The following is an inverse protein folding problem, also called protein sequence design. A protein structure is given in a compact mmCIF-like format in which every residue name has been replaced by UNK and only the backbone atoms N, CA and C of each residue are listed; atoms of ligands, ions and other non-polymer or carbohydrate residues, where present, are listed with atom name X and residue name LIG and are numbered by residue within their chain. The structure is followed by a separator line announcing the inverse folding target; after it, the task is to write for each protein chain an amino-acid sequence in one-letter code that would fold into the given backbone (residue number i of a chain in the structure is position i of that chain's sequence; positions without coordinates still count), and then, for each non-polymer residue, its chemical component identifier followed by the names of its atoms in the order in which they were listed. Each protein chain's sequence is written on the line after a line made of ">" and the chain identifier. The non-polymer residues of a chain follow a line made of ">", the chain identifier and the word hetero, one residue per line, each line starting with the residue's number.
data_IF_303856817033
#
_entry.id   IF_303856817033
#
_cell.length_a   1.000
_cell.length_b   1.000
_cell.length_c   1.000
_cell.angle_alpha   90.00
_cell.angle_beta   90.00
_cell.angle_gamma   90.00
#
_symmetry.space_group_name_H-M   'P 1'
#
loop_
_entity.id
_entity.type
_entity.pdbx_description
1 polymer ?
#
# COMPACT_ATOMS: atom_id res chain seq x y z
N UNK A 1 -5.47 -43.76 2.58
CA UNK A 1 -4.36 -42.50 2.47
C UNK A 1 -4.81 -41.62 2.27
N UNK A 2 -6.11 -40.84 1.38
CA UNK A 2 -6.28 -39.74 0.37
C UNK A 2 -6.67 -38.30 1.69
N UNK A 3 -7.22 -38.57 2.86
CA UNK A 3 -7.33 -38.03 3.86
C UNK A 3 -6.06 -37.13 4.25
N UNK A 4 -4.93 -37.96 4.38
CA UNK A 4 -3.58 -37.35 4.87
C UNK A 4 -3.16 -36.30 3.90
N UNK A 5 -3.17 -36.56 2.70
CA UNK A 5 -2.79 -35.55 1.77
C UNK A 5 -3.50 -33.92 1.88
N UNK A 6 -4.89 -34.28 1.72
CA UNK A 6 -6.19 -33.05 2.15
C UNK A 6 -5.19 -32.63 2.90
N UNK A 7 -5.47 -33.12 4.13
CA UNK A 7 -5.00 -32.41 5.50
C UNK A 7 -3.61 -31.85 5.21
N UNK A 8 -2.34 -32.46 4.93
CA UNK A 8 -1.02 -31.77 4.12
C UNK A 8 -1.55 -30.33 3.34
N UNK A 9 -2.38 -30.39 2.73
CA UNK A 9 -3.04 -29.70 1.49
C UNK A 9 -3.38 -27.92 2.37
N UNK A 10 -4.62 -28.67 3.60
CA UNK A 10 -5.01 -27.21 4.16
C UNK A 10 -4.17 -27.20 4.92
N UNK A 11 -3.21 -27.64 5.91
CA UNK A 11 -1.81 -27.03 6.61
C UNK A 11 -1.04 -25.98 5.77
N UNK A 12 -0.75 -26.22 5.07
CA UNK A 12 0.15 -25.28 3.77
C UNK A 12 -0.95 -24.10 3.68
N UNK A 13 -1.94 -24.47 2.86
CA UNK A 13 -2.46 -23.49 3.07
C UNK A 13 -2.68 -22.22 3.71
N UNK A 14 -2.67 -23.10 5.35
CA UNK A 14 -3.36 -22.06 6.48
C UNK A 14 -2.24 -21.77 7.09
N UNK A 15 -0.60 -22.29 6.80
CA UNK A 15 0.87 -21.78 7.12
C UNK A 15 0.54 -20.58 6.24
N UNK A 16 0.39 -20.42 4.84
CA UNK A 16 0.81 -19.74 3.96
C UNK A 16 -0.09 -18.12 4.13
N UNK A 17 -1.18 -18.35 4.64
CA UNK A 17 -2.08 -17.73 4.70
C UNK A 17 -1.74 -17.18 6.36
N UNK A 18 -1.25 -17.18 7.32
CA UNK A 18 -0.66 -16.95 8.79
C UNK A 18 0.46 -16.05 8.37
N UNK A 19 0.96 -16.35 7.70
CA UNK A 19 2.54 -15.59 7.20
C UNK A 19 2.21 -14.28 6.58
N UNK A 20 1.79 -14.14 5.74
CA UNK A 20 1.44 -12.59 5.19
C UNK A 20 0.28 -12.11 5.70
N UNK A 21 0.56 -11.01 6.57
CA UNK A 21 0.10 -9.91 7.07
C UNK A 21 -0.47 -8.69 5.79
N UNK A 22 -0.58 -9.10 4.57
CA UNK A 22 -1.29 -8.50 3.90
C UNK A 22 -2.84 -7.90 3.97
N UNK A 23 -3.01 -6.45 3.58
CA UNK A 23 -4.65 -6.33 3.68
C UNK A 23 -5.94 -7.47 3.13
N UNK A 24 -6.94 -7.60 3.30
CA UNK A 24 -7.93 -8.19 3.23
C UNK A 24 -8.48 -9.20 1.89
N UNK A 25 -8.45 -7.52 0.83
CA UNK A 25 -8.35 -8.19 -0.46
C UNK A 25 -7.33 -8.02 -0.94
N UNK A 26 -5.90 -8.10 -1.08
CA UNK A 26 -4.63 -8.59 -1.73
C UNK A 26 -4.78 -10.43 -0.59
N UNK A 27 -5.33 -10.65 0.31
CA UNK A 27 -5.08 -11.89 0.44
C UNK A 27 -6.26 -13.12 0.10
N UNK A 28 -7.30 -12.21 -0.04
CA UNK A 28 -8.47 -13.34 -0.69
C UNK A 28 -7.75 -13.53 -2.06
N UNK A 29 -7.43 -12.19 -3.11
CA UNK A 29 -6.60 -12.72 -4.19
C UNK A 29 -5.44 -13.63 -4.65
N UNK A 30 -4.36 -13.32 -3.63
CA UNK A 30 -3.33 -14.08 -3.02
C UNK A 30 -4.09 -15.65 -2.97
N UNK A 31 -4.71 -15.63 -2.18
CA UNK A 31 -5.35 -16.56 -1.91
C UNK A 31 -6.32 -18.00 -2.83
N UNK A 32 -6.95 -17.05 -3.52
CA UNK A 32 -7.52 -17.52 -4.99
C UNK A 32 -6.29 -18.47 -5.86
N UNK A 33 -6.11 -17.40 -5.99
CA UNK A 33 -4.58 -17.62 -7.11
C UNK A 33 -4.00 -19.10 -6.66
N UNK A 34 -3.77 -19.10 -5.73
CA UNK A 34 -2.85 -20.62 -4.99
C UNK A 34 -3.76 -21.91 -4.99
N UNK A 35 -5.38 -21.12 -4.53
CA UNK A 35 -6.09 -22.75 -4.75
C UNK A 35 -6.17 -22.62 -6.02
N UNK A 36 -6.52 -21.90 -6.99
CA UNK A 36 -6.66 -22.25 -8.51
C UNK A 36 -4.99 -23.00 -8.65
N UNK A 37 -4.00 -22.55 -8.31
CA UNK A 37 -2.76 -23.29 -8.36
C UNK A 37 -2.79 -24.90 -8.38
N UNK A 38 -3.42 -25.00 -6.63
CA UNK A 38 -3.93 -26.31 -6.25
C UNK A 38 -4.41 -27.24 -7.01
N UNK A 39 -5.57 -26.59 -7.49
CA UNK A 39 -6.50 -27.57 -8.26
C UNK A 39 -5.88 -27.82 -9.59
N UNK A 40 -5.52 -27.04 -10.27
CA UNK A 40 -4.47 -27.36 -11.56
C UNK A 40 -3.25 -28.52 -11.13
N UNK A 41 -2.46 -28.39 -10.03
CA UNK A 41 -1.56 -29.37 -9.98
C UNK A 41 -2.08 -30.57 -9.77
N UNK A 42 -3.52 -31.38 -9.43
CA UNK A 42 -3.95 -32.13 -8.91
C UNK A 42 -4.84 -32.48 -10.01
N UNK A 43 -5.34 -31.86 -11.33
CA UNK A 43 -5.79 -31.91 -12.23
C UNK A 43 -5.11 -33.20 -13.45
N UNK A 44 -4.19 -33.62 -13.35
CA UNK A 44 -3.76 -35.19 -13.67
C UNK A 44 -3.70 -36.47 -13.11
N UNK A 45 -4.19 -35.84 -11.63
CA UNK A 45 -4.68 -37.33 -10.85
C UNK A 45 -5.69 -37.28 -11.02
N UNK A 46 -6.80 -36.52 -10.99
CA UNK A 46 -8.15 -36.77 -10.93
C UNK A 46 -8.59 -36.99 -12.05
N UNK A 47 -7.99 -36.92 -13.15
CA UNK A 47 -8.11 -37.46 -14.77
C UNK A 47 -7.90 -39.33 -14.60
N UNK A 48 -6.89 -39.55 -14.17
CA UNK A 48 -6.26 -40.56 -14.33
C UNK A 48 -7.09 -41.68 -12.73
N UNK A 49 -7.69 -41.04 -12.13
CA UNK A 49 -8.73 -42.03 -11.30
C UNK A 49 -9.46 -43.05 -11.84
N UNK A 50 -9.90 -42.11 -12.29
CA UNK A 50 -11.54 -43.99 -12.95
C UNK A 50 -9.90 -45.17 -13.64
N UNK A 51 -8.83 -44.90 -14.43
CA UNK A 51 -8.13 -45.85 -14.67
C UNK A 51 -7.36 -46.32 -14.25
N UNK A 52 -6.89 -46.35 -13.13
CA UNK A 52 -5.64 -46.50 -11.59
C UNK A 52 -6.62 -47.52 -11.10
N UNK A 53 -8.07 -47.86 -11.26
CA UNK A 53 -8.44 -48.91 -10.26
C UNK A 53 -8.34 -50.21 -11.29
N UNK A 54 -8.41 -49.84 -12.87
CA UNK A 54 -8.31 -50.93 -13.81
C UNK A 54 -6.56 -51.58 -14.01
N UNK A 55 -5.91 -50.80 -13.76
CA UNK A 55 -4.50 -50.70 -13.31
C UNK A 55 -3.97 -51.27 -12.45
N UNK A 56 -4.32 -50.95 -11.20
CA UNK A 56 -4.40 -51.75 -9.81
C UNK A 56 -4.05 -53.02 -9.43
N UNK A 57 -5.36 -53.36 -10.15
CA UNK A 57 -5.96 -55.02 -10.06
C UNK A 57 -4.83 -55.76 -10.44
N UNK A 58 -4.02 -55.48 -11.72
CA UNK A 58 -2.80 -56.41 -11.76
C UNK A 58 -1.48 -56.66 -11.70
N UNK A 59 -0.49 -57.40 -10.85
CA UNK A 59 0.21 -56.90 -9.73
C UNK A 59 1.59 -57.42 -10.84
N UNK A 60 1.23 -56.85 -11.96
CA UNK A 60 2.45 -57.31 -12.91
C UNK A 60 3.91 -55.57 -12.88
N UNK A 61 4.84 -56.66 -12.57
CA UNK A 61 6.56 -55.40 -12.04
C UNK A 61 6.19 -53.87 -12.93
N UNK A 62 5.67 -54.04 -14.56
CA UNK A 62 5.40 -53.66 -15.38
C UNK A 62 4.26 -52.32 -14.93
N UNK A 63 3.46 -52.40 -13.98
CA UNK A 63 2.39 -51.67 -13.46
C UNK A 63 3.23 -51.19 -12.40
N UNK A 64 3.67 -51.32 -11.77
CA UNK A 64 4.46 -50.63 -10.66
C UNK A 64 5.79 -49.60 -10.55
N UNK A 65 5.98 -50.02 -12.14
CA UNK A 65 7.13 -48.62 -12.55
C UNK A 65 6.92 -47.97 -13.17
N UNK A 66 5.63 -48.38 -13.96
CA UNK A 66 4.33 -46.99 -14.70
C UNK A 66 3.79 -46.33 -13.21
N UNK A 67 3.49 -47.11 -11.96
CA UNK A 67 3.36 -45.64 -11.40
C UNK A 67 3.72 -44.94 -10.36
N UNK A 68 5.45 -45.47 -10.31
CA UNK A 68 6.67 -44.79 -9.92
C UNK A 68 6.50 -43.39 -10.47
N UNK A 69 6.91 -44.07 -11.88
CA UNK A 69 6.97 -42.76 -13.26
C UNK A 69 6.33 -41.98 -13.50
N UNK A 70 4.49 -42.31 -13.10
CA UNK A 70 3.95 -41.08 -12.79
C UNK A 70 3.89 -40.55 -11.45
N UNK A 71 4.08 -41.24 -10.71
CA UNK A 71 4.19 -40.22 -9.21
C UNK A 71 5.47 -38.90 -9.80
N UNK A 72 6.35 -39.97 -10.36
CA UNK A 72 7.29 -38.53 -10.41
C UNK A 72 7.74 -37.56 -11.14
N UNK A 73 6.60 -37.74 -12.26
CA UNK A 73 6.08 -36.82 -13.55
C UNK A 73 4.84 -36.07 -12.34
N UNK A 74 4.09 -36.35 -11.71
CA UNK A 74 3.56 -35.64 -11.18
C UNK A 74 4.07 -34.38 -9.83
N UNK A 75 5.03 -35.20 -9.57
CA UNK A 75 5.57 -34.40 -8.57
C UNK A 75 6.52 -32.97 -8.68
N UNK A 76 7.14 -33.67 -10.54
CA UNK A 76 7.68 -32.57 -11.65
C UNK A 76 6.74 -31.21 -12.11
N UNK A 77 5.34 -31.98 -12.18
CA UNK A 77 4.36 -31.19 -12.94
C UNK A 77 3.35 -30.05 -11.77
N UNK A 78 3.28 -30.59 -10.36
CA UNK A 78 3.54 -29.72 -9.58
C UNK A 78 4.52 -28.78 -9.06
N UNK A 79 5.90 -28.92 -8.71
CA UNK A 79 6.85 -27.97 -8.82
C UNK A 79 6.46 -27.10 -9.75
N UNK A 80 6.30 -27.26 -10.72
CA UNK A 80 6.27 -26.43 -12.46
C UNK A 80 4.52 -25.84 -12.03
N UNK A 81 3.89 -25.96 -12.11
CA UNK A 81 2.26 -25.22 -11.66
C UNK A 81 3.11 -23.88 -10.64
N UNK A 82 3.48 -24.44 -9.72
CA UNK A 82 3.29 -23.74 -8.24
C UNK A 82 4.71 -22.39 -8.60
N UNK A 83 5.69 -22.76 -9.24
CA UNK A 83 6.61 -22.04 -9.53
C UNK A 83 6.28 -20.62 -10.96
N UNK A 84 4.94 -21.51 -11.96
CA UNK A 84 4.40 -20.21 -12.56
C UNK A 84 3.64 -19.67 -11.84
N UNK A 85 2.60 -20.30 -10.95
CA UNK A 85 1.78 -19.61 -9.84
C UNK A 85 2.56 -18.61 -9.12
N UNK A 86 3.54 -18.58 -8.52
CA UNK A 86 4.45 -17.57 -7.47
C UNK A 86 4.80 -16.30 -8.72
N UNK A 87 5.81 -17.02 -9.80
CA UNK A 87 6.01 -15.60 -10.61
C UNK A 87 4.95 -14.83 -10.99
N UNK A 88 3.56 -15.66 -11.38
CA UNK A 88 2.74 -14.47 -11.85
C UNK A 88 1.78 -13.69 -10.98
N UNK A 89 2.21 -14.75 -9.67
CA UNK A 89 1.47 -13.29 -8.60
C UNK A 89 2.59 -12.35 -8.23
N UNK A 90 3.90 -12.66 -8.17
CA UNK A 90 5.29 -11.45 -8.05
C UNK A 90 5.14 -10.19 -9.02
N UNK A 91 4.74 -10.85 -10.67
CA UNK A 91 4.63 -9.98 -11.62
C UNK A 91 3.26 -8.88 -11.14
N UNK A 92 2.18 -9.45 -10.40
CA UNK A 92 1.24 -8.77 -10.38
C UNK A 92 1.17 -7.34 -9.78
N UNK A 93 1.90 -8.57 -8.04
CA UNK A 93 2.59 -7.54 -6.75
C UNK A 93 3.30 -6.32 -7.39
N UNK A 94 4.00 -6.64 -7.90
CA UNK A 94 5.55 -5.94 -8.32
C UNK A 94 4.79 -4.47 -8.90
N UNK A 95 3.91 -4.91 -10.08
CA UNK A 95 3.94 -3.68 -11.22
C UNK A 95 3.16 -3.02 -9.92
N UNK A 96 2.06 -2.69 -9.36
CA UNK A 96 1.44 -2.34 -8.05
C UNK A 96 2.38 -1.55 -6.95
N UNK A 97 2.89 -2.35 -7.20
CA UNK A 97 4.09 -1.44 -5.78
C UNK A 97 5.13 -1.08 -6.42
N UNK A 98 5.64 -0.75 -7.53
CA UNK A 98 6.45 -0.16 -8.53
C UNK A 98 5.92 1.20 -8.43
N UNK A 99 4.51 1.08 -8.84
CA UNK A 99 4.31 2.39 -9.57
C UNK A 99 3.85 3.37 -8.07
N UNK A 100 3.62 2.69 -7.11
CA UNK A 100 3.29 3.57 -5.92
C UNK A 100 4.83 4.45 -4.99
N UNK A 101 5.90 3.31 -5.59
CA UNK A 101 7.35 3.66 -5.03
C UNK A 101 8.28 4.38 -5.52
N UNK A 102 7.63 4.66 -6.78
CA UNK A 102 8.13 5.83 -8.37
C UNK A 102 7.67 6.66 -7.84
N UNK A 103 6.18 6.79 -8.50
CA UNK A 103 5.61 7.86 -7.62
C UNK A 103 6.07 8.69 -6.13
N UNK A 104 6.29 8.04 -5.34
CA UNK A 104 6.94 8.61 -3.62
C UNK A 104 8.17 9.18 -4.03
N UNK A 105 9.40 8.29 -4.50
CA UNK A 105 10.11 9.07 -4.89
C UNK A 105 10.77 10.18 -5.60
N UNK A 106 9.81 10.29 -6.87
CA UNK A 106 9.61 11.43 -7.51
C UNK A 106 9.29 12.38 -6.56
N UNK A 107 8.11 12.29 -6.20
CA UNK A 107 7.79 13.34 -4.87
C UNK A 107 8.73 14.16 -3.99
N UNK A 108 9.70 12.60 -3.49
CA UNK A 108 10.99 13.06 -2.77
C UNK A 108 11.56 14.17 -3.11
N UNK A 109 12.39 13.76 -4.33
CA UNK A 109 13.03 14.41 -5.04
C UNK A 109 12.78 15.68 -5.81
N UNK A 110 11.62 16.26 -5.75
CA UNK A 110 10.90 17.15 -6.35
C UNK A 110 10.77 18.18 -4.84
N UNK A 111 9.77 17.73 -3.82
CA UNK A 111 9.42 18.43 -2.40
C UNK A 111 10.23 18.92 -1.88
N UNK A 112 12.07 18.97 -1.99
CA UNK A 112 12.58 19.08 -1.20
C UNK A 112 13.31 20.63 -2.18
N UNK A 113 12.91 20.76 -3.20
CA UNK A 113 13.50 22.08 -4.03
C UNK A 113 11.97 23.05 -3.99
N UNK A 114 11.01 22.76 -4.09
CA UNK A 114 9.71 23.48 -4.11
C UNK A 114 9.92 24.95 -2.80
N UNK A 115 10.01 25.45 -3.36
CA UNK A 115 9.48 26.88 -2.45
C UNK A 115 8.62 27.64 -2.19
N UNK A 116 7.58 26.95 -2.63
CA UNK A 116 6.14 28.05 -2.86
C UNK A 116 4.60 26.70 -2.15
N UNK A 117 4.57 27.17 -1.21
CA UNK A 117 3.37 26.21 -0.67
C UNK A 117 2.48 25.54 -1.31
N UNK A 118 1.62 26.79 -2.43
CA UNK A 118 0.66 26.21 -3.26
C UNK A 118 1.56 25.34 -4.23
N UNK A 119 2.15 25.18 -4.96
CA UNK A 119 2.99 24.36 -5.73
C UNK A 119 3.18 23.03 -5.06
N UNK A 120 3.72 22.84 -3.97
CA UNK A 120 3.78 22.12 -2.63
C UNK A 120 2.08 21.22 -2.76
N UNK A 121 1.15 21.87 -2.47
CA UNK A 121 0.28 21.02 -2.37
C UNK A 121 -0.73 20.99 -3.54
N UNK A 122 -0.23 21.84 -4.78
CA UNK A 122 -0.86 20.90 -5.93
C UNK A 122 -0.44 19.49 -6.35
N UNK A 123 1.00 19.34 -6.00
CA UNK A 123 1.97 18.00 -6.07
C UNK A 123 1.73 17.28 -5.10
N UNK A 124 0.83 17.22 -3.94
CA UNK A 124 0.77 16.46 -3.11
C UNK A 124 -0.52 15.42 -3.54
N UNK A 125 -1.36 16.50 -3.89
CA UNK A 125 -2.44 16.24 -4.55
C UNK A 125 -2.60 15.02 -5.93
N UNK A 126 -1.61 15.40 -6.63
CA UNK A 126 -1.26 14.72 -8.24
C UNK A 126 -0.81 13.64 -7.75
N UNK A 127 0.13 13.56 -6.56
CA UNK A 127 0.81 12.53 -6.19
C UNK A 127 -0.12 11.28 -5.40
N UNK A 128 -0.44 11.71 -4.52
CA UNK A 128 -1.93 10.81 -3.68
C UNK A 128 -2.58 10.08 -4.92
N UNK A 129 -3.03 10.93 -5.76
CA UNK A 129 -4.38 10.77 -6.76
C UNK A 129 -3.48 9.80 -7.82
N UNK A 130 -1.93 9.64 -8.19
CA UNK A 130 -1.31 8.57 -9.13
C UNK A 130 -0.82 7.24 -7.79
N UNK A 131 -0.90 7.67 -6.71
CA UNK A 131 -0.35 6.51 -5.57
C UNK A 131 -1.75 5.58 -5.24
N UNK A 132 -2.88 6.64 -5.11
CA UNK A 132 -3.82 5.79 -4.59
C UNK A 132 -5.29 6.07 -5.42
N UNK A 133 -5.29 4.85 -6.46
CA UNK A 133 -6.67 5.03 -7.01
C UNK A 133 -7.81 5.11 -6.42
N UNK A 134 -8.59 6.20 -6.84
CA UNK A 134 -10.07 6.65 -6.58
C UNK A 134 -10.01 7.01 -5.49
N UNK A 135 -8.95 7.90 -4.63
CA UNK A 135 -8.64 8.75 -4.13
C UNK A 135 -8.95 10.35 -3.90
N UNK A 136 -9.16 11.33 -3.20
CA UNK A 136 -8.74 12.67 -2.97
C UNK A 136 -8.50 12.95 -2.16
N UNK A 137 -7.45 14.12 -1.84
CA UNK A 137 -6.14 14.35 -1.20
C UNK A 137 -6.86 16.00 -0.11
N UNK A 138 -7.01 15.86 0.93
CA UNK A 138 -7.40 17.41 1.31
C UNK A 138 -6.13 17.49 2.32
N UNK A 139 -5.84 19.09 2.19
CA UNK A 139 -4.89 19.41 3.03
C UNK A 139 -5.08 20.13 3.67
N UNK A 140 -4.71 20.34 5.36
CA UNK A 140 -5.35 21.11 6.40
C UNK A 140 -3.70 22.46 6.99
N UNK A 141 -3.73 23.39 6.38
CA UNK A 141 -2.54 24.23 6.87
C UNK A 141 -2.65 24.60 8.84
N UNK A 142 -2.05 24.41 9.90
CA UNK A 142 -2.33 25.15 10.86
C UNK A 142 -2.04 26.30 10.56
N UNK A 143 -2.50 27.39 10.81
CA UNK A 143 -2.41 28.82 11.00
C UNK A 143 -2.32 29.64 12.32
N UNK A 144 -1.70 30.07 12.95
CA UNK A 144 -2.17 30.45 14.63
C UNK A 144 -2.47 29.01 15.32
N UNK A 145 -3.93 29.18 15.58
CA UNK A 145 -4.22 28.17 16.48
C UNK A 145 -5.51 27.54 15.89
N UNK A 146 -5.77 27.85 14.22
CA UNK A 146 -6.65 27.40 13.22
C UNK A 146 -6.21 26.69 12.40
N UNK A 147 -7.28 25.60 11.81
CA UNK A 147 -6.52 24.59 10.81
C UNK A 147 -7.57 25.18 9.58
N UNK A 148 -6.60 25.89 8.40
CA UNK A 148 -7.38 26.05 7.47
C UNK A 148 -7.24 25.26 6.00
N UNK A 149 -8.29 24.18 5.61
CA UNK A 149 -8.55 23.95 4.41
C UNK A 149 -7.90 24.43 2.78
N UNK A 150 -6.32 23.91 2.44
CA UNK A 150 -5.85 24.65 1.28
C UNK A 150 -6.66 23.44 -0.10
N UNK A 151 -7.50 24.79 -0.48
CA UNK A 151 -8.31 23.90 -1.50
C UNK A 151 -7.65 24.64 -3.47
N UNK A 152 -7.63 24.07 -4.34
CA UNK A 152 -6.91 24.61 -5.61
C UNK A 152 -7.55 26.10 -6.06
N UNK A 153 -9.38 26.15 -5.55
CA UNK A 153 -9.40 27.50 -5.27
C UNK A 153 -9.59 28.77 -4.40
N UNK A 154 -8.63 28.30 -3.39
CA UNK A 154 -8.32 29.20 -2.21
C UNK A 154 -8.57 28.53 -1.06
N UNK A 155 -8.56 29.30 -0.05
CA UNK A 155 -8.09 29.03 1.27
C UNK A 155 -9.95 28.89 2.16
N UNK A 156 -9.98 27.75 2.59
CA UNK A 156 -11.71 27.47 2.88
C UNK A 156 -11.53 27.37 4.69
N UNK A 157 -11.97 27.77 5.69
CA UNK A 157 -11.91 27.99 6.65
C UNK A 157 -12.61 26.80 7.27
N UNK A 158 -12.11 26.32 8.45
CA UNK A 158 -13.13 24.84 8.78
C UNK A 158 -14.22 25.29 9.80
N UNK A 159 -15.19 24.94 9.61
CA UNK A 159 -16.66 24.95 10.77
C UNK A 159 -16.12 24.36 11.97
N UNK A 160 -16.46 25.15 13.03
CA UNK A 160 -16.39 24.58 14.53
C UNK A 160 -15.99 23.22 14.72
N UNK A 161 -17.46 22.33 14.27
CA UNK A 161 -17.08 20.97 14.35
C UNK A 161 -16.18 20.19 13.87
N UNK A 162 -15.77 20.56 12.42
CA UNK A 162 -14.67 19.91 11.68
C UNK A 162 -13.54 20.10 12.36
N UNK A 163 -13.11 21.31 12.54
CA UNK A 163 -12.01 21.60 13.77
C UNK A 163 -11.69 21.19 15.18
N UNK A 164 -12.70 20.52 15.64
CA UNK A 164 -12.85 20.23 16.63
C UNK A 164 -12.67 18.62 16.61
N UNK A 165 -13.31 17.99 15.46
CA UNK A 165 -12.85 16.69 15.70
C UNK A 165 -11.20 16.46 14.75
N UNK A 166 -10.71 17.32 13.59
CA UNK A 166 -9.46 17.70 13.33
C UNK A 166 -8.34 17.37 14.80
N UNK A 167 -8.85 18.49 15.88
CA UNK A 167 -8.11 18.44 17.31
C UNK A 167 -7.93 17.79 18.05
N UNK A 168 -8.99 16.78 17.78
CA UNK A 168 -9.58 15.26 18.40
C UNK A 168 -8.54 14.44 17.68
N UNK A 169 -7.58 14.36 17.16
CA UNK A 169 -6.79 13.64 16.28
C UNK A 169 -5.07 14.08 16.63
N UNK A 170 -5.47 15.26 16.77
CA UNK A 170 -4.05 15.71 17.32
C UNK A 170 -3.72 15.38 19.25
N UNK A 171 -4.56 15.09 19.75
CA UNK A 171 -4.36 15.28 21.12
C UNK A 171 -4.29 13.80 21.66
N UNK A 172 -5.02 12.47 20.56
CA UNK A 172 -4.97 10.93 21.54
C UNK A 172 -4.64 10.27 20.37
N UNK A 173 -3.34 10.27 20.05
CA UNK A 173 -2.45 9.48 19.32
C UNK A 173 -3.50 8.83 18.22
N UNK A 174 -4.55 8.94 17.67
CA UNK A 174 -5.40 8.66 17.00
C UNK A 174 -4.96 9.01 15.72
N UNK A 175 -4.32 9.46 15.39
CA UNK A 175 -3.35 9.89 13.79
C UNK A 175 -3.26 8.22 13.77
N UNK A 176 -2.44 7.47 14.32
CA UNK A 176 -1.78 5.89 13.77
C UNK A 176 -3.31 4.92 14.31
N UNK A 177 -4.63 5.37 14.51
CA UNK A 177 -5.39 4.41 14.47
C UNK A 177 -6.50 4.98 12.98
N UNK A 178 -6.42 5.89 12.38
CA UNK A 178 -7.07 6.06 10.63
C UNK A 178 -5.93 6.14 9.86
N UNK A 179 -4.97 5.09 8.94
CA UNK A 179 -4.67 5.00 8.07
C UNK A 179 -4.51 6.68 6.55
N UNK A 180 -5.52 6.67 6.55
CA UNK A 180 -6.32 7.89 5.66
C UNK A 180 -5.84 9.26 5.97
N UNK A 181 -5.15 9.78 7.50
CA UNK A 181 -4.32 10.96 8.02
C UNK A 181 -3.33 10.46 8.34
N UNK A 182 -2.55 11.53 7.72
CA UNK A 182 -1.08 11.96 7.85
C UNK A 182 -0.52 13.19 8.50
N UNK A 183 0.06 13.26 9.40
CA UNK A 183 0.26 15.07 10.26
C UNK A 183 2.12 15.53 9.12
N UNK A 184 1.76 16.60 9.53
CA UNK A 184 3.01 17.26 8.69
C UNK A 184 3.37 17.80 10.03
N UNK A 185 4.70 17.16 10.48
CA UNK A 185 4.58 17.30 11.66
C UNK A 185 6.75 17.28 11.65
N UNK A 186 7.51 18.18 12.28
CA UNK A 186 8.58 18.55 12.34
C UNK A 186 8.84 19.09 13.65
N UNK A 187 9.99 18.84 14.34
CA UNK A 187 10.40 18.95 15.53
C UNK A 187 9.74 19.74 16.54
N UNK A 188 8.41 18.63 16.63
CA UNK A 188 7.39 18.14 17.89
C UNK A 188 6.54 19.46 17.01
N UNK A 189 6.59 20.54 16.06
CA UNK A 189 5.55 21.42 15.58
C UNK A 189 4.71 21.01 14.63
N UNK A 190 3.15 21.48 14.51
CA UNK A 190 2.40 20.47 13.30
C UNK A 190 2.28 21.88 13.02
N UNK A 191 2.67 21.84 11.49
CA UNK A 191 2.34 21.83 10.05
C UNK A 191 0.79 22.02 9.94
N UNK A 192 0.36 21.03 9.79
CA UNK A 192 -1.03 20.49 9.57
C UNK A 192 -1.09 19.15 9.03
N UNK A 193 -1.62 18.67 8.03
CA UNK A 193 -2.56 17.54 8.01
C UNK A 193 -2.82 16.97 6.54
N UNK A 194 -2.58 15.97 6.21
CA UNK A 194 -2.99 15.10 4.64
C UNK A 194 -4.26 14.64 5.23
N UNK A 195 -5.32 14.44 5.05
CA UNK A 195 -6.69 13.80 4.68
C UNK A 195 -6.62 12.79 2.93
N UNK A 196 -6.97 11.72 3.09
CA UNK A 196 -7.02 11.22 2.00
C UNK A 196 -8.16 10.55 2.18
N UNK A 197 -9.35 10.98 1.50
CA UNK A 197 -10.75 10.52 1.48
C UNK A 197 -10.76 9.47 0.14
N UNK A 198 -11.04 8.30 0.59
CA UNK A 198 -11.33 7.18 -0.67
C UNK A 198 -12.66 7.21 -1.24
N UNK A 199 -12.92 6.91 -2.29
CA UNK A 199 -14.43 6.77 -3.45
C UNK A 199 -14.34 5.88 -3.50
N UNK A 200 -13.70 4.69 -2.85
CA UNK A 200 -14.16 3.12 -2.62
C UNK A 200 -14.31 2.93 -1.71
N UNK A 201 -15.42 1.95 -1.58
CA UNK A 201 -15.37 1.11 -0.25
C UNK A 201 -14.27 0.26 0.77
N UNK A 202 -13.55 0.18 -0.12
CA UNK A 202 -12.63 -0.51 0.12
C UNK A 202 -11.68 0.20 1.53
N UNK A 203 -10.86 0.07 2.28
CA UNK A 203 -9.69 1.20 3.05
C UNK A 203 -8.54 0.88 2.59
N UNK A 204 -7.79 1.84 3.10
CA UNK A 204 -6.25 2.23 2.40
C UNK A 204 -5.83 0.77 2.51
N UNK A 205 -4.75 0.04 1.43
CA UNK A 205 -3.54 -0.76 1.85
C UNK A 205 -2.56 -0.79 2.74
N UNK A 206 -2.17 -1.60 3.24
CA UNK A 206 -0.69 -1.11 3.69
C UNK A 206 0.40 -0.03 2.86
N UNK A 207 0.76 -0.75 2.27
CA UNK A 207 1.60 -0.25 1.16
C UNK A 207 0.78 1.43 0.59
N UNK A 208 -0.31 1.44 0.66
CA UNK A 208 -0.80 2.78 -0.17
C UNK A 208 -0.81 3.85 1.31
N UNK A 209 -0.66 3.40 2.54
CA UNK A 209 -0.77 4.39 4.17
C UNK A 209 0.38 4.39 4.20
N UNK A 210 1.09 3.59 4.30
CA UNK A 210 2.69 3.74 4.13
C UNK A 210 3.20 4.81 3.64
N UNK A 211 3.14 4.79 2.08
CA UNK A 211 3.56 5.82 1.06
C UNK A 211 2.53 7.14 1.21
N UNK A 212 1.62 7.06 2.02
CA UNK A 212 0.83 8.88 2.65
C UNK A 212 1.63 9.13 3.66
N UNK A 213 1.93 8.34 4.80
CA UNK A 213 3.18 8.67 5.91
C UNK A 213 4.34 9.46 5.49
N UNK A 214 5.02 8.69 4.21
CA UNK A 214 6.51 9.30 3.74
C UNK A 214 6.47 10.65 3.04
N UNK A 215 4.83 10.34 2.26
CA UNK A 215 4.60 11.82 1.50
C UNK A 215 4.60 12.89 2.34
N UNK A 216 4.10 12.68 3.53
CA UNK A 216 3.86 13.70 4.74
C UNK A 216 4.92 13.80 5.31
N UNK A 217 6.06 13.08 5.82
CA UNK A 217 7.13 13.33 6.20
C UNK A 217 7.73 14.32 5.11
N UNK A 218 7.88 14.29 3.75
CA UNK A 218 8.81 14.37 3.08
C UNK A 218 8.46 16.10 3.36
N UNK A 219 7.12 16.08 3.04
CA UNK A 219 5.83 17.65 2.72
C UNK A 219 6.75 18.30 4.47
N UNK A 220 6.76 17.55 5.50
CA UNK A 220 6.88 18.05 6.86
C UNK A 220 8.31 19.02 6.47
N UNK A 221 9.04 17.87 5.95
CA UNK A 221 10.93 18.74 5.55
C UNK A 221 10.72 19.82 4.33
N UNK A 222 9.70 19.93 3.41
CA UNK A 222 9.85 21.04 2.74
C UNK A 222 9.03 22.14 3.31
N UNK A 223 8.03 21.87 3.94
CA UNK A 223 7.08 22.89 4.54
C UNK A 223 7.96 23.94 5.54
N UNK A 224 8.87 22.93 6.21
CA UNK A 224 10.47 23.80 7.02
C UNK A 224 11.29 24.46 6.44
N UNK A 225 11.32 23.89 5.09
CA UNK A 225 13.11 25.17 4.27
C UNK A 225 11.67 25.98 3.58
N UNK A 226 10.64 25.90 3.02
CA UNK A 226 9.79 27.06 2.82
C UNK A 226 9.48 28.06 4.26
N UNK A 227 9.25 27.68 5.16
CA UNK A 227 8.75 28.78 6.25
C UNK A 227 10.21 29.12 6.77
N UNK A 228 11.55 28.70 6.28
CA UNK A 228 12.65 29.57 6.88
C UNK A 228 13.50 30.19 5.65
N UNK A 229 13.20 29.55 4.49
CA UNK A 229 13.13 30.84 2.90
C UNK A 229 11.95 32.00 3.17
N UNK A 230 10.76 32.01 3.52
CA UNK A 230 10.08 33.05 3.78
C UNK A 230 10.89 34.14 4.69
N UNK A 231 11.27 33.38 6.30
CA UNK A 231 11.80 33.91 6.77
C UNK A 231 13.19 34.96 6.40
N UNK A 232 13.99 34.02 6.14
CA UNK A 232 15.53 34.69 5.32
C UNK A 232 14.62 36.05 4.67
N UNK A 233 14.12 35.66 3.94
CA UNK A 233 13.30 37.08 2.23
C UNK A 233 12.60 38.13 3.49
N UNK A 234 11.94 37.73 4.00
CA UNK A 234 11.77 39.10 4.88
C UNK A 234 12.91 39.66 5.49
N UNK A 235 13.23 39.21 6.05
CA UNK A 235 14.47 39.91 6.83
C UNK A 235 15.58 40.58 6.00
N UNK A 236 15.61 39.90 4.41
CA UNK A 236 16.50 40.17 3.21
C UNK A 236 15.60 42.02 2.74
N UNK A 237 14.42 41.80 2.77
CA UNK A 237 13.47 43.16 2.00
C UNK A 237 13.52 44.42 3.19
N UNK A 238 13.53 43.87 4.78
CA UNK A 238 13.39 44.73 5.71
C UNK A 238 14.37 44.75 6.23
N UNK A 239 14.53 46.48 6.85
CA UNK A 239 15.42 47.01 7.63
C UNK A 239 14.95 46.77 9.01
N UNK A 240 15.52 45.67 10.04
CA UNK A 240 15.30 44.81 10.92
C UNK A 240 15.10 46.29 12.27
N UNK A 241 15.70 47.32 12.31
CA UNK A 241 15.81 48.23 13.07
C UNK A 241 14.53 49.49 12.50
N UNK A 242 14.34 50.03 11.69
CA UNK A 242 13.64 51.15 10.93
C UNK A 242 12.21 50.20 10.55
N UNK A 243 11.91 48.82 10.09
CA UNK A 243 10.24 48.26 9.74
C UNK A 243 10.20 48.50 8.09
N UNK A 244 11.66 49.43 7.25
CA UNK A 244 10.75 50.14 5.96
C UNK A 244 11.88 48.84 5.19
N UNK A 245 11.50 48.91 3.60
CA UNK A 245 12.20 48.08 2.49
C UNK A 245 13.72 48.33 2.72
N UNK A 246 14.21 47.84 2.50
CA UNK A 246 15.96 47.33 1.97
C UNK A 246 16.09 48.39 0.66
#
# INVERSE_FOLDING_TARGET
>A
DTLGGVGMAVCFVYIIYKQYLFSFSMRATTGAIYLIAVVVAFLPMIILEPNIDHVIGQTDSFTRQFITVFVVLQCLWMVLVMTYARKWLERILYQKKKHIVESLVEFQDMAASILNKKELYQRIRSTVSSAVPDSYARIFEKRDDHFVECTADGDRVLDTEEEARLRSFCGTGGIHKKPEIAVFKYDDKIYGFLYVELHRKNRLIYDEADCIRQIANSVSGALKNISAYEKVYQVSIHDELTGLYN
#
